data_IF_463073129566
#
_entry.id   IF_463073129566
#
_cell.length_a   1.000
_cell.length_b   1.000
_cell.length_c   1.000
_cell.angle_alpha   90.00
_cell.angle_beta   90.00
_cell.angle_gamma   90.00
#
_symmetry.space_group_name_H-M   'P 1'
#
loop_
_entity.id
_entity.type
_entity.pdbx_description
1 polymer ?
#
# COMPACT_ATOMS: atom_id res chain seq x y z
N UNK A 1 43.78 -15.09 -10.94
CA UNK A 1 42.92 -14.64 -11.55
C UNK A 1 41.61 -14.74 -11.55
N UNK A 2 41.00 -15.50 -12.31
CA UNK A 2 39.74 -15.99 -12.24
C UNK A 2 39.04 -16.20 -10.67
N UNK A 3 39.65 -17.33 -9.75
CA UNK A 3 39.35 -17.53 -8.49
C UNK A 3 39.64 -16.22 -7.52
N UNK A 4 40.21 -15.09 -7.99
CA UNK A 4 40.13 -13.88 -7.22
C UNK A 4 39.09 -13.35 -7.10
N UNK A 5 39.08 -12.99 -8.25
CA UNK A 5 37.94 -12.37 -8.60
C UNK A 5 36.54 -12.67 -8.25
N UNK A 6 36.31 -14.30 -8.26
CA UNK A 6 35.27 -14.45 -8.23
C UNK A 6 34.99 -14.48 -6.50
N UNK A 7 36.00 -14.75 -5.70
CA UNK A 7 36.21 -15.07 -4.11
C UNK A 7 35.65 -13.44 -3.52
N UNK A 8 36.28 -12.48 -4.72
CA UNK A 8 35.90 -10.46 -4.23
C UNK A 8 34.10 -10.48 -4.71
N UNK A 9 34.16 -11.31 -5.42
CA UNK A 9 32.60 -10.72 -6.07
C UNK A 9 31.86 -11.51 -4.81
N UNK A 10 31.99 -12.47 -4.56
CA UNK A 10 31.03 -13.27 -2.98
C UNK A 10 31.00 -12.56 -1.55
N UNK A 11 31.61 -11.52 -1.91
CA UNK A 11 32.30 -11.27 -0.59
C UNK A 11 32.01 -9.59 -0.67
N UNK A 12 31.16 -9.02 -1.84
CA UNK A 12 30.78 -7.74 -2.26
C UNK A 12 29.16 -7.59 -1.77
N UNK A 13 28.91 -6.99 -0.63
CA UNK A 13 27.69 -6.80 -0.75
C UNK A 13 26.67 -6.03 -1.60
N UNK A 14 27.25 -5.25 -2.29
CA UNK A 14 26.56 -4.78 -3.48
C UNK A 14 26.41 -5.14 -4.44
N UNK A 15 27.31 -6.17 -5.15
CA UNK A 15 27.32 -7.47 -6.01
C UNK A 15 26.15 -8.22 -6.07
N UNK A 16 26.14 -8.73 -4.79
CA UNK A 16 25.34 -9.48 -3.87
C UNK A 16 23.52 -9.58 -3.99
N UNK A 17 23.82 -7.76 -3.84
CA UNK A 17 22.35 -7.06 -3.40
C UNK A 17 21.69 -6.96 -4.79
N UNK A 18 23.03 -6.82 -5.66
CA UNK A 18 22.22 -6.46 -7.16
C UNK A 18 21.75 -7.87 -7.81
N UNK A 19 21.99 -8.94 -7.92
CA UNK A 19 21.82 -10.00 -7.92
C UNK A 19 20.05 -10.73 -7.54
N UNK A 20 20.27 -10.37 -6.26
CA UNK A 20 19.25 -10.39 -5.39
C UNK A 20 18.17 -9.93 -6.16
N UNK A 21 17.99 -8.34 -6.20
CA UNK A 21 17.39 -7.04 -6.91
C UNK A 21 16.96 -7.35 -8.42
N UNK A 22 17.88 -7.55 -9.18
CA UNK A 22 17.72 -8.47 -10.34
C UNK A 22 16.96 -9.73 -10.77
N UNK A 23 16.91 -10.59 -9.64
CA UNK A 23 16.22 -11.57 -9.58
C UNK A 23 14.42 -11.20 -9.05
N UNK A 24 14.65 -10.22 -8.16
CA UNK A 24 13.36 -9.98 -7.55
C UNK A 24 12.72 -8.83 -8.71
N UNK A 25 13.12 -8.65 -9.59
CA UNK A 25 12.76 -7.74 -10.87
C UNK A 25 12.34 -8.64 -11.80
N UNK A 26 13.00 -10.19 -12.15
CA UNK A 26 12.16 -11.03 -12.90
C UNK A 26 10.96 -11.46 -12.30
N UNK A 27 10.80 -10.91 -11.14
CA UNK A 27 9.27 -12.02 -10.28
C UNK A 27 8.38 -10.63 -10.14
N UNK A 28 8.65 -9.57 -11.38
CA UNK A 28 7.83 -8.34 -11.23
C UNK A 28 7.36 -7.90 -10.31
N UNK A 29 8.34 -7.70 -8.60
CA UNK A 29 8.04 -7.02 -7.47
C UNK A 29 9.00 -6.03 -7.19
N UNK A 30 8.32 -5.06 -8.56
CA UNK A 30 8.84 -3.41 -8.70
C UNK A 30 8.78 -2.88 -7.29
N UNK A 31 7.59 -2.93 -6.81
CA UNK A 31 8.07 -2.16 -5.25
C UNK A 31 9.16 -2.47 -4.41
N UNK A 32 9.30 -3.78 -4.27
CA UNK A 32 10.30 -4.38 -3.88
C UNK A 32 11.79 -4.04 -4.32
N UNK A 33 11.39 -4.36 -5.25
CA UNK A 33 13.09 -3.86 -6.13
C UNK A 33 13.30 -2.34 -5.91
N UNK A 34 12.30 -1.14 -6.15
CA UNK A 34 12.69 0.07 -5.70
C UNK A 34 13.09 0.27 -4.09
N UNK A 35 12.43 -0.47 -3.14
CA UNK A 35 12.78 0.01 -1.51
C UNK A 35 13.63 -0.72 -1.46
N UNK A 36 14.92 -1.87 -2.41
CA UNK A 36 16.01 -2.48 -2.04
C UNK A 36 17.23 -1.90 -2.35
N UNK A 37 16.83 -1.48 -3.94
CA UNK A 37 17.66 -0.20 -4.60
C UNK A 37 18.19 1.17 -3.86
N UNK A 38 16.72 1.83 -3.28
CA UNK A 38 16.74 2.89 -2.43
C UNK A 38 17.24 2.47 -0.97
N UNK A 39 17.40 1.69 -0.23
CA UNK A 39 17.92 1.26 0.95
C UNK A 39 19.50 0.72 1.35
N UNK A 40 19.90 0.53 -0.38
CA UNK A 40 21.03 0.55 -0.83
C UNK A 40 22.08 1.65 -1.14
N UNK A 41 21.02 2.51 -1.67
CA UNK A 41 21.75 3.84 -1.75
C UNK A 41 21.87 4.40 -0.63
N UNK A 42 21.46 4.61 0.15
CA UNK A 42 21.17 5.35 1.29
C UNK A 42 22.61 4.38 2.48
N UNK A 43 22.61 3.07 2.18
CA UNK A 43 24.04 2.46 3.11
C UNK A 43 24.75 3.02 2.62
N UNK A 44 24.97 2.98 1.14
CA UNK A 44 26.54 3.40 0.28
C UNK A 44 26.77 4.64 0.64
N UNK A 45 25.70 5.69 0.15
CA UNK A 45 25.70 6.89 1.18
C UNK A 45 26.57 7.39 2.68
N UNK A 46 25.61 6.35 3.64
CA UNK A 46 26.59 6.13 4.99
C UNK A 46 27.75 5.40 4.99
N UNK A 47 28.20 4.86 4.19
CA UNK A 47 29.67 4.32 4.31
C UNK A 47 30.28 5.39 3.39
N UNK A 48 30.30 5.89 2.76
CA UNK A 48 30.56 6.82 1.86
C UNK A 48 31.76 5.98 1.10
N UNK A 49 31.15 5.29 0.50
CA UNK A 49 31.62 3.62 -0.25
C UNK A 49 30.92 3.58 -1.50
N UNK A 50 31.33 2.73 -2.37
CA UNK A 50 31.14 2.84 -3.69
C UNK A 50 30.36 0.68 -3.51
N UNK A 51 31.55 0.20 -2.67
CA UNK A 51 30.93 -0.92 -2.41
C UNK A 51 31.20 -1.20 -0.63
N UNK A 52 30.45 -2.46 -0.08
CA UNK A 52 31.01 -3.13 1.33
C UNK A 52 31.27 -4.30 1.50
N UNK A 53 32.15 -4.80 2.32
CA UNK A 53 32.08 -6.23 2.27
C UNK A 53 30.99 -6.83 3.15
N UNK A 54 30.68 -8.22 2.98
CA UNK A 54 29.58 -8.21 3.67
C UNK A 54 30.06 -8.92 5.22
N UNK A 55 31.15 -8.74 5.56
CA UNK A 55 31.90 -9.12 6.63
C UNK A 55 31.93 -7.79 7.42
N UNK A 56 32.26 -6.27 6.93
CA UNK A 56 31.85 -5.23 7.34
C UNK A 56 30.23 -4.82 7.93
N UNK A 57 29.80 -5.22 7.83
CA UNK A 57 28.42 -5.35 7.92
C UNK A 57 28.02 -5.80 9.56
N UNK A 58 28.68 -4.98 10.60
CA UNK A 58 28.74 -5.40 12.05
C UNK A 58 27.10 -5.26 12.92
N UNK A 59 26.95 -5.46 13.83
CA UNK A 59 25.87 -5.10 14.69
C UNK A 59 25.94 -3.52 14.99
N UNK A 60 27.11 -3.32 15.19
CA UNK A 60 27.86 -1.41 15.50
C UNK A 60 27.31 -0.98 14.69
N UNK A 61 27.91 -1.58 12.85
CA UNK A 61 27.35 -0.73 12.04
C UNK A 61 26.33 -0.23 11.24
N UNK A 62 25.58 -1.43 11.85
CA UNK A 62 23.59 -1.32 11.43
C UNK A 62 23.46 -0.24 12.45
N UNK A 63 23.87 -0.22 13.57
CA UNK A 63 23.44 0.42 14.52
C UNK A 63 23.98 2.04 14.32
N UNK A 64 25.22 2.21 14.12
CA UNK A 64 25.26 3.69 13.47
C UNK A 64 24.97 3.89 12.06
N UNK A 65 24.61 3.25 11.24
CA UNK A 65 23.56 3.80 10.11
C UNK A 65 22.41 4.40 10.50
N UNK A 66 21.37 3.76 11.53
CA UNK A 66 20.10 4.13 12.03
C UNK A 66 20.42 5.37 12.62
N UNK A 67 21.56 5.29 13.47
CA UNK A 67 21.84 6.71 14.44
C UNK A 67 22.14 8.15 13.39
N UNK A 68 22.51 7.50 11.78
CA UNK A 68 23.00 8.54 10.62
C UNK A 68 21.86 9.13 10.65
N UNK A 69 20.53 7.64 10.31
CA UNK A 69 19.47 8.29 9.43
C UNK A 69 18.69 9.25 10.60
N UNK A 70 18.48 9.12 11.80
CA UNK A 70 17.77 9.50 12.66
C UNK A 70 18.69 11.27 12.89
N UNK A 71 20.09 11.36 12.55
CA UNK A 71 20.15 12.85 12.56
C UNK A 71 20.29 13.45 11.51
N UNK A 72 20.04 12.47 10.01
CA UNK A 72 19.51 13.00 8.94
C UNK A 72 18.18 13.57 8.99
N UNK A 73 17.12 13.61 10.07
CA UNK A 73 16.03 13.75 10.20
C UNK A 73 14.81 12.61 10.01
N UNK A 74 15.55 11.50 9.03
CA UNK A 74 14.68 10.52 8.54
C UNK A 74 13.81 9.92 9.52
N UNK A 75 12.50 9.62 9.04
CA UNK A 75 11.29 9.18 10.01
C UNK A 75 11.90 7.89 10.52
N UNK A 76 10.83 7.62 11.51
CA UNK A 76 11.18 6.12 12.08
C UNK A 76 10.99 4.96 11.13
N UNK A 77 9.46 5.22 10.24
CA UNK A 77 8.90 4.69 9.18
C UNK A 77 10.01 4.14 7.95
N UNK A 78 10.40 5.05 7.54
CA UNK A 78 11.81 5.44 6.68
C UNK A 78 12.95 4.67 6.87
N UNK A 79 12.96 4.80 7.84
CA UNK A 79 14.34 3.86 8.92
C UNK A 79 14.20 2.67 9.04
N UNK A 80 12.41 1.97 9.23
CA UNK A 80 12.21 0.85 9.34
C UNK A 80 12.57 -0.07 8.11
N UNK A 81 11.53 0.74 6.88
CA UNK A 81 11.62 0.63 5.63
C UNK A 81 12.78 0.08 4.64
N UNK A 82 13.85 1.14 5.12
CA UNK A 82 15.32 0.25 5.16
C UNK A 82 15.78 -0.49 5.64
N UNK A 83 16.19 -0.60 6.89
CA UNK A 83 16.64 -1.75 7.51
C UNK A 83 16.10 -3.44 7.28
N UNK A 84 14.32 -2.95 7.31
CA UNK A 84 13.88 -4.70 6.80
C UNK A 84 14.39 -4.22 5.32
N UNK A 85 14.56 -3.59 4.70
CA UNK A 85 15.07 -3.87 2.89
C UNK A 85 16.47 -4.51 3.40
N UNK A 86 17.29 -4.14 3.77
CA UNK A 86 18.97 -4.20 3.89
C UNK A 86 18.78 -5.77 4.42
N UNK A 87 17.88 -6.02 5.70
CA UNK A 87 18.59 -7.41 6.14
C UNK A 87 17.48 -8.52 5.44
N UNK A 88 16.47 -8.13 4.71
CA UNK A 88 15.73 -9.19 3.69
C UNK A 88 16.93 -9.67 2.56
N UNK A 89 17.74 -8.56 1.97
CA UNK A 89 19.04 -8.42 1.06
C UNK A 89 20.13 -9.68 1.90
N UNK A 90 20.50 -9.37 3.30
CA UNK A 90 21.57 -9.88 4.15
C UNK A 90 21.19 -11.32 4.43
N UNK A 91 20.18 -11.56 4.47
CA UNK A 91 19.33 -12.89 4.60
C UNK A 91 19.24 -13.77 3.51
N UNK A 92 18.94 -13.29 2.76
CA UNK A 92 19.18 -13.66 0.98
C UNK A 92 20.72 -14.24 0.84
N UNK A 93 21.80 -13.43 0.79
CA UNK A 93 22.96 -13.97 0.88
C UNK A 93 23.46 -14.91 1.30
N UNK A 94 22.62 -15.79 2.33
CA UNK A 94 23.49 -16.96 2.91
C UNK A 94 24.79 -17.01 3.83
N UNK A 95 25.16 -15.82 4.16
CA UNK A 95 26.61 -15.88 3.84
C UNK A 95 27.35 -16.78 5.04
N UNK A 96 25.89 -16.70 6.55
CA UNK A 96 26.34 -17.50 7.92
C UNK A 96 25.13 -17.98 8.13
N UNK A 97 25.02 -19.60 7.45
CA UNK A 97 23.90 -20.45 8.16
C UNK A 97 24.27 -20.51 9.39
N UNK A 98 23.19 -20.06 10.66
CA UNK A 98 22.78 -20.53 12.33
C UNK A 98 23.93 -19.11 13.25
N UNK A 99 24.20 -18.42 12.40
CA UNK A 99 24.62 -16.93 12.98
C UNK A 99 23.41 -15.92 13.46
N UNK A 100 23.86 -15.07 14.28
CA UNK A 100 23.21 -14.07 14.80
C UNK A 100 23.37 -13.30 13.58
N UNK A 101 22.13 -12.72 13.15
CA UNK A 101 22.48 -11.27 11.96
C UNK A 101 22.39 -10.19 12.48
N UNK A 102 23.58 -9.52 11.92
CA UNK A 102 24.11 -7.73 12.55
C UNK A 102 22.52 -6.87 12.11
N UNK A 103 21.30 -7.51 12.23
CA UNK A 103 20.36 -6.70 12.30
C UNK A 103 19.06 -7.61 13.12
N UNK A 104 20.04 -8.03 13.78
CA UNK A 104 18.80 -8.68 14.79
C UNK A 104 17.98 -7.93 16.31
N UNK A 105 18.84 -6.36 16.54
CA UNK A 105 18.55 -5.74 17.68
C UNK A 105 18.43 -4.24 16.25
N UNK A 106 18.14 -4.61 15.18
CA UNK A 106 18.25 -3.20 15.03
C UNK A 106 16.55 -2.63 14.74
N UNK A 107 16.02 -1.35 14.94
CA UNK A 107 14.79 -1.20 14.27
C UNK A 107 13.99 -1.52 13.63
N UNK A 108 13.14 -2.13 13.41
CA UNK A 108 12.17 -2.70 12.19
C UNK A 108 10.85 -2.29 12.36
N UNK A 109 10.62 -1.54 13.80
CA UNK A 109 9.18 -1.40 14.10
C UNK A 109 8.25 -0.87 13.11
N UNK A 110 7.24 -0.35 13.63
CA UNK A 110 6.21 0.52 12.75
C UNK A 110 5.42 1.26 13.46
N UNK A 111 5.71 2.61 13.59
CA UNK A 111 5.08 3.40 14.75
C UNK A 111 4.15 3.72 14.32
N UNK A 112 2.85 4.08 14.92
CA UNK A 112 1.57 4.78 14.49
C UNK A 112 1.55 6.10 14.40
N UNK A 113 0.85 5.82 12.87
CA UNK A 113 0.73 7.30 11.81
C UNK A 113 -0.56 7.42 11.35
N UNK A 114 -0.97 8.86 12.27
CA UNK A 114 -2.09 9.17 11.56
C UNK A 114 -3.48 8.87 11.13
N UNK A 115 -4.33 8.19 11.39
CA UNK A 115 -5.51 7.40 10.47
C UNK A 115 -6.03 8.13 9.60
N UNK A 116 -5.97 8.61 8.33
CA UNK A 116 -6.14 9.42 7.44
C UNK A 116 -7.68 8.96 7.04
N UNK A 117 -8.66 8.75 7.41
CA UNK A 117 -10.11 8.61 6.83
C UNK A 117 -10.85 9.61 6.79
N UNK A 118 -11.63 10.16 5.46
CA UNK A 118 -13.02 11.08 5.68
C UNK A 118 -14.11 10.57 6.42
N UNK A 119 -15.10 11.63 6.97
CA UNK A 119 -16.27 11.37 7.10
C UNK A 119 -17.67 11.09 5.99
N UNK A 120 -18.85 10.43 6.09
CA UNK A 120 -19.47 10.23 4.99
C UNK A 120 -20.32 11.60 4.26
N UNK A 121 -20.11 12.53 5.60
CA UNK A 121 -20.18 14.30 4.95
C UNK A 121 -19.37 14.83 4.14
N UNK A 122 -18.10 14.71 4.38
CA UNK A 122 -17.13 14.34 2.65
C UNK A 122 -17.07 13.59 1.74
N UNK A 123 -17.62 12.58 1.87
CA UNK A 123 -17.81 11.84 1.19
C UNK A 123 -18.88 12.21 -0.32
N UNK A 124 -20.40 12.68 0.72
CA UNK A 124 -21.31 13.18 0.25
C UNK A 124 -21.05 14.54 -0.73
N UNK A 125 -19.89 15.45 0.29
CA UNK A 125 -19.75 16.65 -0.88
C UNK A 125 -18.83 15.99 -2.20
N UNK A 126 -18.12 15.09 -2.21
CA UNK A 126 -17.25 14.43 -3.51
C UNK A 126 -18.42 14.37 -4.44
N UNK A 127 -19.67 13.73 -4.10
CA UNK A 127 -20.26 12.91 -4.68
C UNK A 127 -21.24 14.26 -5.27
N UNK A 128 -21.27 14.94 -4.93
CA UNK A 128 -22.12 16.28 -5.39
C UNK A 128 -21.51 17.03 -6.48
N UNK A 129 -20.33 16.76 -6.31
CA UNK A 129 -19.19 18.03 -7.20
C UNK A 129 -19.20 18.00 -8.69
N UNK A 130 -19.97 19.03 -9.20
CA UNK A 130 -20.24 19.12 -10.88
C UNK A 130 -18.84 19.13 -11.42
N UNK A 131 -18.45 18.29 -12.08
CA UNK A 131 -17.13 18.26 -13.35
C UNK A 131 -17.65 18.44 -14.36
N UNK A 132 -17.39 18.61 -15.43
CA UNK A 132 -17.38 18.38 -17.11
C UNK A 132 -16.87 16.64 -16.98
N UNK A 133 -18.05 16.17 -18.11
CA UNK A 133 -17.61 14.73 -18.06
C UNK A 133 -16.66 14.16 -19.05
N UNK A 134 -16.26 13.28 -18.99
CA UNK A 134 -15.17 13.05 -19.82
C UNK A 134 -13.97 13.57 -19.37
N UNK A 135 -13.81 14.30 -17.98
CA UNK A 135 -12.83 15.14 -17.86
C UNK A 135 -11.91 13.97 -16.98
N UNK A 136 -10.65 14.51 -16.79
CA UNK A 136 -9.98 13.89 -16.01
C UNK A 136 -10.08 14.33 -14.27
N UNK A 137 -10.32 14.93 -13.79
CA UNK A 137 -11.06 15.22 -12.77
C UNK A 137 -12.40 14.50 -12.22
N UNK A 138 -13.13 14.20 -13.11
CA UNK A 138 -14.58 13.21 -13.37
C UNK A 138 -13.93 11.71 -13.50
N UNK A 139 -12.69 11.61 -14.10
CA UNK A 139 -12.51 9.73 -13.67
C UNK A 139 -11.55 9.90 -12.30
N UNK A 140 -11.22 10.67 -11.91
CA UNK A 140 -10.25 10.55 -10.15
C UNK A 140 -10.95 10.74 -9.32
N UNK A 141 -12.47 11.50 -9.19
CA UNK A 141 -13.72 11.47 -8.15
C UNK A 141 -14.29 10.20 -8.34
N UNK A 142 -14.65 9.91 -9.89
CA UNK A 142 -15.48 8.07 -9.79
C UNK A 142 -14.67 6.86 -9.29
N UNK A 143 -13.63 6.99 -9.99
CA UNK A 143 -12.37 6.15 -9.47
C UNK A 143 -12.27 5.95 -7.93
N UNK A 144 -12.26 7.12 -6.99
CA UNK A 144 -12.43 7.43 -5.80
C UNK A 144 -13.81 6.84 -5.10
N UNK A 145 -14.77 7.25 -5.66
CA UNK A 145 -16.34 6.33 -5.50
C UNK A 145 -16.10 5.18 -5.21
N UNK A 146 -15.95 5.00 -6.88
CA UNK A 146 -15.97 3.43 -6.77
C UNK A 146 -15.18 2.34 -6.25
N UNK A 147 -13.78 2.79 -6.06
CA UNK A 147 -13.05 1.78 -4.63
C UNK A 147 -13.51 2.27 -3.84
N UNK A 148 -14.57 3.19 -3.17
CA UNK A 148 -14.98 2.90 -1.80
C UNK A 148 -16.19 2.21 -1.94
N UNK A 149 -17.14 2.22 -2.95
CA UNK A 149 -18.48 0.84 -3.54
C UNK A 149 -17.83 -0.60 -3.52
N UNK A 150 -16.53 -0.30 -4.13
CA UNK A 150 -15.62 -1.92 -4.07
C UNK A 150 -15.24 -2.31 -2.71
N UNK A 151 -15.67 -2.32 -1.73
CA UNK A 151 -14.99 -2.52 -0.35
C UNK A 151 -13.83 -1.82 -0.01
N UNK A 152 -13.31 -0.72 -0.79
CA UNK A 152 -11.87 0.19 0.24
C UNK A 152 -10.87 -0.69 -1.63
N UNK A 153 -11.50 -1.29 -2.33
CA UNK A 153 -10.75 -1.59 -3.14
C UNK A 153 -9.19 -0.72 -3.96
N UNK A 154 -8.20 -1.28 -3.56
CA UNK A 154 -7.03 -0.53 -3.63
C UNK A 154 -6.82 0.10 -5.12
N UNK A 155 -6.45 1.60 -5.17
CA UNK A 155 -5.89 1.97 -6.82
C UNK A 155 -5.27 1.21 -7.82
N UNK A 156 -3.77 0.15 -7.40
CA UNK A 156 -3.29 -0.62 -7.75
C UNK A 156 -4.54 -1.82 -8.42
N UNK A 157 -5.21 -2.57 -7.74
CA UNK A 157 -6.14 -3.32 -8.37
C UNK A 157 -7.28 -2.75 -9.52
N UNK A 158 -7.89 -1.53 -9.02
CA UNK A 158 -8.79 -0.60 -9.68
C UNK A 158 -8.16 -0.28 -11.12
N UNK A 159 -7.39 0.20 -11.31
CA UNK A 159 -6.04 0.59 -12.37
C UNK A 159 -6.05 -0.54 -13.31
N UNK A 160 -5.89 -1.83 -12.78
CA UNK A 160 -5.31 -3.08 -13.54
C UNK A 160 -6.97 -3.76 -13.43
N UNK A 161 -8.06 -3.33 -13.29
CA UNK A 161 -9.48 -4.34 -13.16
C UNK A 161 -9.89 -4.44 -14.90
N UNK A 162 -9.93 -5.36 -15.46
CA UNK A 162 -10.49 -6.27 -16.38
C UNK A 162 -11.68 -5.96 -16.62
N UNK A 163 -12.43 -6.19 -17.84
CA UNK A 163 -13.95 -6.26 -18.05
C UNK A 163 -14.12 -7.53 -18.15
N UNK A 164 -13.67 -8.33 -18.09
CA UNK A 164 -13.55 -9.86 -18.30
C UNK A 164 -13.88 -10.61 -16.71
N UNK A 165 -13.44 -9.50 -15.76
CA UNK A 165 -13.65 -9.40 -14.69
C UNK A 165 -15.20 -9.80 -13.59
N UNK A 166 -15.75 -8.68 -14.66
CA UNK A 166 -17.26 -9.08 -14.18
C UNK A 166 -17.71 -9.81 -15.10
N UNK A 167 -18.87 -10.72 -14.15
CA UNK A 167 -19.54 -11.44 -14.55
C UNK A 167 -20.62 -12.02 -13.57
N UNK A 168 -22.02 -12.28 -13.82
CA UNK A 168 -22.72 -12.59 -13.18
C UNK A 168 -22.99 -11.91 -12.04
N UNK A 169 -23.28 -10.36 -12.34
CA UNK A 169 -23.58 -9.38 -11.76
C UNK A 169 -22.50 -9.11 -10.29
N UNK A 170 -21.29 -10.11 -9.92
CA UNK A 170 -20.09 -10.05 -9.15
C UNK A 170 -19.16 -9.45 -10.40
N UNK A 171 -18.24 -8.18 -9.51
CA UNK A 171 -16.51 -8.14 -9.69
C UNK A 171 -15.95 -9.28 -8.70
N UNK A 172 -14.76 -10.31 -9.96
CA UNK A 172 -13.75 -11.00 -9.42
C UNK A 172 -13.06 -11.06 -9.55
N UNK A 173 -11.52 -10.48 -8.83
CA UNK A 173 -10.26 -10.39 -8.58
C UNK A 173 -9.37 -11.00 -7.40
N UNK A 174 -8.20 -10.81 -8.09
CA UNK A 174 -7.36 -11.06 -7.13
C UNK A 174 -6.20 -9.94 -6.63
N UNK A 175 -6.58 -9.82 -5.91
CA UNK A 175 -5.15 -8.62 -4.66
C UNK A 175 -4.31 -9.07 -5.70
N UNK A 176 -3.20 -7.86 -6.09
CA UNK A 176 -2.23 -7.65 -6.41
C UNK A 176 -1.29 -7.62 -5.66
N UNK A 177 -1.09 -7.30 -4.11
CA UNK A 177 -0.62 -7.55 -3.29
C UNK A 177 -0.71 -9.17 -2.34
N UNK A 178 -1.33 -9.76 -2.39
CA UNK A 178 -1.62 -11.02 -1.35
C UNK A 178 -2.12 -12.20 -2.53
N UNK A 179 -2.65 -11.67 -3.43
CA UNK A 179 -3.12 -12.82 -4.80
C UNK A 179 -4.70 -13.22 -3.57
N UNK A 180 -5.61 -12.77 -2.89
CA UNK A 180 -6.42 -13.60 -2.27
C UNK A 180 -7.77 -13.11 -3.44
N UNK A 181 -8.42 -13.76 -3.73
CA UNK A 181 -9.48 -13.42 -4.18
C UNK A 181 -10.77 -13.26 -4.20
N UNK A 182 -11.10 -11.68 -4.61
CA UNK A 182 -12.15 -10.61 -3.67
C UNK A 182 -13.80 -10.76 -4.50
N UNK A 183 -14.63 -10.66 -4.07
CA UNK A 183 -15.85 -11.02 -4.84
C UNK A 183 -16.72 -9.80 -4.47
N UNK A 184 -17.44 -9.10 -5.08
CA UNK A 184 -18.17 -8.30 -5.02
C UNK A 184 -19.48 -8.17 -5.79
N UNK A 185 -20.23 -8.28 -5.01
CA UNK A 185 -21.72 -8.11 -5.38
C UNK A 185 -21.66 -6.68 -6.55
N UNK A 186 -21.90 -6.32 -7.47
CA UNK A 186 -22.56 -5.51 -8.26
C UNK A 186 -23.69 -4.08 -7.85
N UNK A 187 -23.56 -3.65 -6.71
CA UNK A 187 -24.72 -2.70 -6.41
C UNK A 187 -25.25 -1.54 -7.74
N UNK A 188 -26.25 -1.44 -7.57
CA UNK A 188 -26.86 -0.35 -8.47
C UNK A 188 -25.86 0.53 -8.99
N UNK A 189 -25.16 1.11 -7.65
CA UNK A 189 -24.09 2.68 -7.80
C UNK A 189 -22.99 2.24 -8.22
N UNK A 190 -22.18 0.85 -8.20
CA UNK A 190 -21.11 0.43 -8.75
C UNK A 190 -21.34 0.49 -10.56
N UNK A 191 -22.75 -0.11 -10.84
CA UNK A 191 -22.94 -0.53 -12.54
C UNK A 191 -23.27 0.92 -12.66
N UNK A 192 -23.27 2.02 -12.22
CA UNK A 192 -23.58 3.53 -12.84
C UNK A 192 -22.60 4.07 -13.57
N UNK A 193 -21.69 3.66 -12.27
CA UNK A 193 -20.36 4.17 -12.73
C UNK A 193 -19.28 3.60 -13.55
N UNK A 194 -19.55 1.81 -13.92
CA UNK A 194 -19.28 0.74 -15.20
C UNK A 194 -19.45 1.92 -16.19
N UNK A 195 -20.67 2.06 -16.33
CA UNK A 195 -21.71 2.38 -17.51
C UNK A 195 -20.77 3.57 -17.82
N UNK A 196 -20.09 4.89 -17.47
CA UNK A 196 -20.06 6.03 -17.37
C UNK A 196 -18.64 5.38 -18.50
N UNK A 197 -17.70 4.95 -18.18
CA UNK A 197 -16.64 4.27 -18.89
C UNK A 197 -16.56 3.33 -19.90
N UNK A 198 -17.85 2.36 -20.24
CA UNK A 198 -18.09 1.59 -21.12
C UNK A 198 -17.57 1.57 -23.06
N UNK A 199 -17.03 2.73 -23.16
CA UNK A 199 -16.53 2.93 -24.16
C UNK A 199 -15.10 3.16 -23.91
N UNK A 200 -14.78 3.49 -23.03
CA UNK A 200 -13.46 4.34 -22.91
C UNK A 200 -11.82 3.61 -23.31
N UNK A 201 -12.08 2.10 -23.02
CA UNK A 201 -11.23 0.70 -23.27
C UNK A 201 -11.97 -0.04 -23.58
N UNK A 202 -11.36 -0.95 -24.29
CA UNK A 202 -11.34 -2.57 -24.55
C UNK A 202 -11.37 -3.54 -23.69
N UNK A 203 -10.35 -2.98 -22.92
CA UNK A 203 -9.92 -4.48 -21.86
C UNK A 203 -10.34 -4.01 -20.65
N UNK A 204 -9.65 -2.91 -20.29
CA UNK A 204 -10.07 -2.36 -18.63
C UNK A 204 -11.19 -1.54 -18.49
N UNK A 205 -11.89 -1.46 -17.29
CA UNK A 205 -12.80 -1.16 -16.85
C UNK A 205 -13.12 0.37 -16.94
N UNK A 206 -11.45 1.17 -16.71
CA UNK A 206 -11.27 2.57 -16.83
C UNK A 206 -10.35 2.75 -17.16
N UNK A 207 -10.09 4.00 -18.18
CA UNK A 207 -9.11 4.44 -19.21
C UNK A 207 -7.94 5.01 -18.24
N UNK A 208 -7.40 4.23 -17.32
CA UNK A 208 -6.32 4.53 -16.28
C UNK A 208 -5.10 4.45 -17.07
N UNK A 209 -4.22 3.57 -17.29
CA UNK A 209 -3.69 2.87 -17.60
C UNK A 209 -3.51 2.87 -19.73
N UNK A 210 -2.24 2.79 -20.14
CA UNK A 210 -1.94 2.99 -21.00
C UNK A 210 -1.53 1.40 -21.75
N UNK A 211 -0.88 1.04 -20.74
CA UNK A 211 0.06 -0.15 -20.98
C UNK A 211 -0.46 -1.26 -19.96
N UNK A 212 -0.55 -2.13 -20.27
CA UNK A 212 -1.46 -3.34 -18.80
C UNK A 212 -0.06 -4.48 -18.95
N UNK A 213 0.71 -4.76 -19.28
CA UNK A 213 2.07 -5.46 -19.03
C UNK A 213 3.31 -5.26 -19.16
N UNK A 214 4.26 -5.70 -18.39
CA UNK A 214 6.09 -5.85 -18.48
C UNK A 214 6.25 -4.57 -17.40
N UNK A 215 7.27 -4.20 -17.77
CA UNK A 215 7.93 -3.04 -16.84
C UNK A 215 7.16 -1.48 -17.40
N UNK A 216 6.72 -1.55 -18.41
CA UNK A 216 6.56 -0.57 -18.94
C UNK A 216 4.59 -0.18 -18.63
N UNK A 217 4.07 -1.06 -18.24
CA UNK A 217 3.02 -1.00 -17.44
C UNK A 217 3.11 -0.79 -15.57
N UNK A 218 4.23 -0.80 -14.87
CA UNK A 218 4.18 -0.60 -14.20
C UNK A 218 5.01 1.04 -13.96
N UNK A 219 5.44 1.24 -14.56
CA UNK A 219 5.89 2.56 -14.78
C UNK A 219 4.70 3.61 -15.53
N UNK A 220 3.86 3.39 -15.90
CA UNK A 220 2.63 4.01 -16.48
C UNK A 220 1.93 4.00 -15.11
N UNK A 221 1.36 2.51 -14.39
CA UNK A 221 0.95 2.56 -13.32
C UNK A 221 1.25 3.82 -12.21
N UNK A 222 2.84 3.76 -12.44
CA UNK A 222 3.79 4.72 -11.13
C UNK A 222 2.88 6.57 -11.27
N UNK A 223 3.18 6.53 -12.72
CA UNK A 223 3.30 7.88 -13.25
C UNK A 223 1.22 8.40 -13.14
N UNK A 224 0.80 7.55 -13.28
CA UNK A 224 -0.73 7.34 -13.14
C UNK A 224 -1.52 7.64 -11.69
N UNK A 225 -0.79 7.00 -10.93
CA UNK A 225 -1.02 6.95 -9.57
C UNK A 225 -0.43 8.59 -9.19
N UNK A 226 0.64 8.71 -9.45
CA UNK A 226 1.26 10.12 -8.99
C UNK A 226 -0.06 11.65 -9.38
N UNK A 227 -0.31 11.29 -10.61
CA UNK A 227 -1.83 12.17 -11.05
C UNK A 227 -2.96 11.96 -10.30
N UNK A 228 -3.47 10.87 -10.55
CA UNK A 228 -4.71 10.54 -9.33
C UNK A 228 -4.04 11.32 -8.24
N UNK A 229 -3.08 10.85 -7.39
CA UNK A 229 -2.75 11.59 -5.82
C UNK A 229 -3.25 13.00 -6.08
N UNK A 230 -2.26 13.74 -7.26
CA UNK A 230 -2.65 15.30 -7.90
C UNK A 230 -3.94 16.00 -7.61
N UNK A 231 -5.13 14.88 -8.63
CA UNK A 231 -6.36 15.20 -8.65
C UNK A 231 -6.69 15.43 -7.57
N UNK A 232 -7.01 14.01 -6.36
CA UNK A 232 -7.41 13.78 -5.52
C UNK A 232 -7.36 14.92 -4.38
N UNK A 233 -6.27 15.56 -4.57
CA UNK A 233 -5.51 16.99 -4.01
C UNK A 233 -6.50 18.16 -4.52
N UNK A 234 -6.95 18.37 -5.18
CA UNK A 234 -7.57 19.02 -6.33
C UNK A 234 -9.07 18.91 -5.94
N UNK A 235 -9.67 17.69 -5.96
CA UNK A 235 -11.07 17.53 -5.92
C UNK A 235 -11.24 17.68 -4.11
N UNK A 236 -9.95 17.38 -3.53
CA UNK A 236 -10.44 18.11 -1.89
C UNK A 236 -10.25 19.32 -1.49
N UNK A 237 -9.83 20.49 -2.59
CA UNK A 237 -10.05 21.48 -2.45
C UNK A 237 -10.99 22.18 -2.88
N UNK A 238 -11.93 21.98 -3.98
CA UNK A 238 -13.23 22.02 -4.68
C UNK A 238 -14.62 22.04 -4.19
N UNK A 239 -14.04 20.14 -3.10
CA UNK A 239 -15.13 19.88 -2.11
C UNK A 239 -15.44 20.59 -0.85
N UNK A 240 -14.21 21.69 -0.46
CA UNK A 240 -13.59 22.26 0.84
C UNK A 240 -13.55 21.27 2.07
N UNK A 241 -13.02 20.27 1.35
CA UNK A 241 -12.33 19.13 2.86
C UNK A 241 -11.61 19.55 3.66
N UNK A 242 -11.31 18.97 4.84
CA UNK A 242 -10.68 19.62 5.98
C UNK A 242 -9.20 18.71 5.75
N UNK A 243 -9.35 17.60 5.06
CA UNK A 243 -8.29 16.81 4.79
C UNK A 243 -7.85 16.36 3.46
N UNK A 244 -6.57 16.25 2.77
CA UNK A 244 -6.43 16.15 1.39
C UNK A 244 -6.32 15.10 1.14
N UNK A 245 -7.07 14.18 0.06
CA UNK A 245 -7.29 13.47 -0.29
C UNK A 245 -5.58 12.50 -0.76
N UNK A 246 -5.71 11.15 -0.86
CA UNK A 246 -4.69 10.58 -1.20
C UNK A 246 -5.78 8.83 -1.74
N UNK A 247 -4.96 8.11 -3.02
CA UNK A 247 -5.30 7.08 -3.16
C UNK A 247 -5.98 5.98 -1.90
N UNK A 248 -5.05 6.35 -0.70
CA UNK A 248 -5.00 5.34 -0.08
C UNK A 248 -5.89 5.22 0.94
N UNK A 249 -6.38 6.62 1.52
CA UNK A 249 -7.70 7.07 1.73
C UNK A 249 -8.90 6.37 2.08
N UNK A 250 -9.54 5.86 0.68
CA UNK A 250 -10.40 5.12 0.48
C UNK A 250 -10.14 3.72 1.30
N UNK A 251 -9.35 3.00 1.40
CA UNK A 251 -9.67 2.38 2.49
C UNK A 251 -9.15 2.47 3.54
N UNK A 252 -8.80 3.17 4.34
CA UNK A 252 -9.02 3.85 5.40
C UNK A 252 -10.57 3.97 5.48
N UNK A 253 -11.12 4.71 5.04
CA UNK A 253 -12.40 5.84 5.12
C UNK A 253 -13.25 4.19 5.16
N UNK A 254 -13.54 3.70 4.24
CA UNK A 254 -14.43 2.15 3.56
C UNK A 254 -14.52 1.31 5.52
N UNK A 255 -13.14 0.93 6.08
CA UNK A 255 -12.53 0.58 7.27
C UNK A 255 -13.43 0.71 8.15
N UNK A 256 -13.08 2.32 8.51
CA UNK A 256 -13.42 2.82 9.40
C UNK A 256 -15.02 3.08 9.63
N UNK A 257 -15.39 3.39 8.45
CA UNK A 257 -16.89 3.56 8.30
C UNK A 257 -17.73 2.70 8.53
N UNK A 258 -17.31 1.30 8.12
CA UNK A 258 -17.82 -0.31 8.36
C UNK A 258 -17.69 -0.77 9.61
N UNK A 259 -16.57 -0.57 10.50
CA UNK A 259 -16.48 -0.98 12.08
C UNK A 259 -17.52 0.33 12.73
N UNK A 260 -17.44 1.71 12.24
CA UNK A 260 -18.41 2.79 12.97
C UNK A 260 -20.02 2.08 12.74
N UNK A 261 -20.09 1.01 11.79
CA UNK A 261 -21.33 0.62 11.54
C UNK A 261 -21.78 -0.42 12.01
N UNK A 262 -20.25 -0.85 12.76
CA UNK A 262 -20.37 -2.38 13.41
C UNK A 262 -20.49 -3.69 12.69
N UNK A 263 -20.08 -3.43 11.55
CA UNK A 263 -19.70 -4.48 11.03
C UNK A 263 -18.53 -5.29 11.76
N UNK A 264 -18.63 -6.94 11.70
CA UNK A 264 -17.84 -7.67 12.23
C UNK A 264 -16.19 -7.62 11.64
N UNK A 265 -15.19 -7.70 12.78
CA UNK A 265 -14.24 -7.30 12.22
C UNK A 265 -13.54 -8.36 11.47
N UNK A 266 -13.90 -9.51 11.60
CA UNK A 266 -13.21 -10.33 10.44
C UNK A 266 -13.86 -10.41 8.93
N UNK A 267 -15.81 -10.18 8.85
CA UNK A 267 -15.86 -9.02 7.85
C UNK A 267 -15.31 -8.43 7.46
N UNK A 268 -14.85 -7.30 7.79
CA UNK A 268 -14.43 -6.34 7.06
C UNK A 268 -12.51 -6.60 6.98
N UNK A 269 -12.07 -8.02 7.84
CA UNK A 269 -10.73 -8.00 7.09
C UNK A 269 -10.87 -8.95 5.95
N UNK A 270 -11.62 -9.99 5.90
CA UNK A 270 -12.25 -10.78 4.75
C UNK A 270 -12.50 -9.89 3.33
N UNK A 271 -13.22 -8.72 3.75
CA UNK A 271 -13.68 -7.62 2.45
C UNK A 271 -12.25 -7.68 1.95
N UNK A 272 -11.45 -7.02 3.03
CA UNK A 272 -10.26 -6.24 2.60
C UNK A 272 -9.11 -6.99 2.00
N UNK A 273 -8.86 -8.41 2.01
CA UNK A 273 -8.38 -9.37 1.83
C UNK A 273 -6.82 -9.31 2.30
N UNK A 274 -7.09 -9.80 3.81
CA UNK A 274 -6.27 -9.29 4.89
C UNK A 274 -6.18 -11.09 5.84
N UNK A 275 -5.02 -11.42 5.46
CA UNK A 275 -4.88 -13.15 6.34
C UNK A 275 -5.15 -13.43 7.36
N UNK A 276 -4.59 -12.03 7.96
CA UNK A 276 -4.44 -11.73 9.49
C UNK A 276 -5.86 -10.44 10.09
N UNK A 277 -6.29 -10.27 11.02
CA UNK A 277 -7.48 -9.44 11.13
C UNK A 277 -6.63 -8.63 11.74
N UNK A 278 -5.56 -8.97 12.50
CA UNK A 278 -4.55 -7.74 13.10
C UNK A 278 -4.36 -6.66 12.35
N UNK A 279 -3.93 -7.03 11.25
CA UNK A 279 -3.85 -6.19 9.56
C UNK A 279 -4.63 -5.18 9.41
N UNK A 280 -6.10 -5.10 9.84
CA UNK A 280 -7.44 -4.71 9.56
C UNK A 280 -7.57 -3.40 10.82
N UNK A 281 -7.05 -3.66 12.20
CA UNK A 281 -6.59 -2.87 13.01
C UNK A 281 -5.90 -1.36 12.82
N UNK A 282 -5.01 -1.56 11.74
CA UNK A 282 -4.47 -0.58 11.64
C UNK A 282 -4.90 0.26 10.45
N UNK A 283 -6.22 -0.07 9.81
CA UNK A 283 -6.78 0.77 8.96
C UNK A 283 -7.86 1.48 9.99
N UNK A 284 -8.62 1.26 11.24
CA UNK A 284 -9.30 1.54 12.14
C UNK A 284 -9.13 2.35 12.91
N UNK A 285 -9.89 3.65 12.86
CA UNK A 285 -9.97 4.59 13.75
C UNK A 285 -10.19 3.86 15.16
N UNK A 286 -9.40 4.07 15.97
CA UNK A 286 -9.15 4.21 17.47
C UNK A 286 -10.60 3.83 18.02
N UNK A 287 -11.25 3.04 19.13
CA UNK A 287 -12.85 2.89 19.64
C UNK A 287 -12.17 4.40 20.26
N UNK A 288 -13.64 5.39 20.29
CA UNK A 288 -13.75 6.42 21.05
C UNK A 288 -14.99 6.29 22.20
N UNK A 289 -14.82 7.13 23.11
CA UNK A 289 -15.75 6.90 24.32
C UNK A 289 -16.74 7.01 23.83
N UNK A 290 -17.73 7.68 23.15
CA UNK A 290 -19.17 7.37 22.45
C UNK A 290 -19.14 6.13 21.79
N UNK A 291 -18.35 5.27 21.44
CA UNK A 291 -18.40 3.85 20.98
C UNK A 291 -18.67 2.31 22.33
N UNK A 292 -17.40 2.72 23.10
CA UNK A 292 -17.78 2.09 24.59
C UNK A 292 -18.99 2.74 24.75
N UNK A 293 -19.70 3.87 25.35
CA UNK A 293 -20.84 4.07 26.04
C UNK A 293 -22.10 3.52 25.30
N UNK A 294 -22.09 3.60 23.69
CA UNK A 294 -23.31 2.97 23.47
C UNK A 294 -23.44 1.25 23.13
N UNK A 295 -21.94 0.51 23.44
CA UNK A 295 -21.62 -0.96 23.74
C UNK A 295 -22.11 -1.16 24.64
N UNK A 296 -22.05 -0.28 26.16
CA UNK A 296 -22.60 -1.03 27.42
C UNK A 296 -24.07 -0.58 27.77
N UNK A 297 -24.46 0.77 26.65
CA UNK A 297 -26.14 0.85 26.49
C UNK A 297 -26.40 0.13 26.09
N UNK A 298 -25.97 -0.79 25.16
CA UNK A 298 -27.09 -1.52 24.19
C UNK A 298 -26.96 -2.99 25.63
N UNK A 299 -25.88 -3.38 26.07
CA UNK A 299 -25.89 -4.39 26.50
C UNK A 299 -26.51 -4.38 28.14
N UNK A 300 -26.65 -3.12 28.43
CA UNK A 300 -27.76 -2.86 30.06
C UNK A 300 -28.84 -2.89 29.53
N UNK A 301 -29.64 -2.35 27.78
CA UNK A 301 -31.01 -2.98 27.79
C UNK A 301 -30.84 -4.10 27.51
N UNK A 302 -30.44 -5.01 27.08
CA UNK A 302 -30.22 -6.37 27.00
C UNK A 302 -30.21 -7.24 28.33
N UNK A 303 -29.45 -7.22 29.36
CA UNK A 303 -29.76 -7.22 30.41
C UNK A 303 -31.22 -6.90 31.27
N UNK A 304 -31.80 -5.05 30.90
CA UNK A 304 -32.65 -4.85 32.07
C UNK A 304 -34.11 -5.22 30.98
N UNK A 305 -34.62 -5.48 30.00
CA UNK A 305 -35.37 -5.74 29.35
C UNK A 305 -36.04 -7.63 29.85
N UNK A 306 -36.71 -6.98 30.80
CA UNK A 306 -37.69 -8.13 31.33
C UNK A 306 -38.68 -8.47 30.44
#
# INVERSE_FOLDING_TARGET
MKKEVETTLKESFVYQAQVIISRVRSEERYNTVKNYETALRSLLRYAEASDLSIRSITADFVRGYQQWLKHQGISLNTISCYTRSLRAIYNKVQWRKGKATPFEHAYTGSPETAKRSIQATDMRKLLKLQLPVGSRLALSRDVFIFCFYCLGMPFIDVAFLRRNQISNGCITYYRRKTHQAIHIPIEPQIKEIIARYRHAQRELVFPILTQTQGVDAYSDYRRKLSQYNYDLRQLSQMAKLKTRLTSYMVRHTWASMAYERQVDLHVISKALGHDNPQTTLVYIRGINNRQLANANRRLLKFVTKS
#
